data_IF_852951776229
#
_entry.id   IF_852951776229
#
_cell.length_a   1.000
_cell.length_b   1.000
_cell.length_c   1.000
_cell.angle_alpha   90.00
_cell.angle_beta   90.00
_cell.angle_gamma   90.00
#
_symmetry.space_group_name_H-M   'P 1'
#
loop_
_entity.id
_entity.type
_entity.pdbx_description
1 polymer ?
#
# COMPACT_ATOMS: atom_id res chain seq x y z
N UNK A 1 -41.50 6.65 -1.25
CA UNK A 1 -41.00 7.65 -2.36
C UNK A 1 -39.11 8.06 -1.76
N UNK A 2 -39.02 7.60 -3.21
CA UNK A 2 -36.76 7.90 -2.70
C UNK A 2 -37.08 9.42 -3.01
N UNK A 3 -36.26 10.24 -2.61
CA UNK A 3 -35.76 11.19 -2.74
C UNK A 3 -34.03 10.96 -3.34
N UNK A 4 -34.26 11.22 -4.37
CA UNK A 4 -32.62 11.29 -5.23
C UNK A 4 -32.24 12.16 -4.35
N UNK A 5 -31.35 12.15 -3.86
CA UNK A 5 -30.31 12.95 -3.05
C UNK A 5 -29.10 13.04 -4.40
N UNK A 6 -29.33 14.46 -4.74
CA UNK A 6 -28.27 14.63 -6.17
C UNK A 6 -27.11 14.64 -5.35
N UNK A 7 -26.38 13.54 -6.02
CA UNK A 7 -25.11 12.99 -4.94
C UNK A 7 -23.99 13.49 -5.77
N UNK A 8 -23.97 14.89 -5.58
CA UNK A 8 -22.62 15.83 -6.30
C UNK A 8 -21.19 15.20 -5.70
N UNK A 9 -20.18 15.33 -6.30
CA UNK A 9 -18.90 15.14 -6.49
C UNK A 9 -18.24 16.04 -5.71
N UNK A 10 -17.04 15.57 -5.31
CA UNK A 10 -16.13 17.09 -4.89
C UNK A 10 -15.87 17.83 -5.71
N UNK A 11 -15.41 17.68 -6.95
CA UNK A 11 -15.03 17.92 -7.89
C UNK A 11 -16.24 19.27 -8.34
N UNK A 12 -17.31 18.71 -8.30
CA UNK A 12 -18.56 19.48 -8.61
C UNK A 12 -19.13 20.76 -7.34
N UNK A 13 -18.56 20.27 -6.20
CA UNK A 13 -18.57 20.76 -4.78
C UNK A 13 -17.08 22.48 -5.27
N UNK A 14 -16.49 21.85 -5.32
CA UNK A 14 -15.33 22.78 -5.41
C UNK A 14 -15.28 23.25 -6.36
N UNK A 15 -15.85 23.78 -8.40
CA UNK A 15 -16.27 24.14 -9.23
C UNK A 15 -17.33 25.14 -8.96
N UNK A 16 -18.22 24.76 -8.14
CA UNK A 16 -19.12 25.50 -8.12
C UNK A 16 -18.72 26.78 -6.93
N UNK A 17 -18.02 26.76 -6.30
CA UNK A 17 -17.61 27.36 -5.32
C UNK A 17 -16.64 28.36 -5.61
N UNK A 18 -15.54 28.12 -6.59
CA UNK A 18 -14.89 28.62 -7.72
C UNK A 18 -15.47 30.14 -8.11
N UNK A 19 -16.73 29.77 -8.73
CA UNK A 19 -17.75 30.73 -9.56
C UNK A 19 -18.42 31.56 -8.81
N UNK A 20 -18.81 31.36 -7.63
CA UNK A 20 -19.67 32.40 -6.94
C UNK A 20 -18.71 33.38 -5.57
N UNK A 21 -18.21 34.40 -6.93
CA UNK A 21 -17.52 36.10 -6.75
C UNK A 21 -19.32 36.10 -5.35
N UNK A 22 -19.25 35.77 -4.07
CA UNK A 22 -20.66 36.40 -3.40
C UNK A 22 -20.27 37.24 -3.05
N UNK A 23 -20.63 38.35 -4.41
CA UNK A 23 -20.95 40.25 -3.77
C UNK A 23 -22.36 39.70 -3.78
N UNK A 24 -22.62 39.76 -2.34
CA UNK A 24 -24.57 40.05 -1.86
C UNK A 24 -24.59 41.58 -1.78
N UNK A 25 -25.39 42.05 -2.63
CA UNK A 25 -25.67 43.43 -2.55
C UNK A 25 -26.62 43.89 -2.17
N UNK A 26 -26.38 43.75 -0.82
CA UNK A 26 -27.62 45.00 -0.28
C UNK A 26 -27.76 46.59 -0.66
N UNK A 27 -28.84 46.46 -0.49
CA UNK A 27 -29.06 47.98 -0.81
C UNK A 27 -28.86 48.86 0.57
N UNK A 28 -27.96 49.92 0.12
CA UNK A 28 -27.80 50.95 1.40
C UNK A 28 -29.16 51.97 1.31
N UNK A 29 -29.27 52.35 2.05
CA UNK A 29 -30.50 53.30 2.47
C UNK A 29 -29.73 54.79 2.76
N UNK A 30 -30.37 55.66 2.51
CA UNK A 30 -30.12 56.94 1.93
C UNK A 30 -29.18 57.68 2.82
N UNK A 31 -29.35 57.15 4.29
CA UNK A 31 -29.21 57.61 5.78
C UNK A 31 -27.71 57.15 6.27
N UNK A 32 -26.81 56.40 5.56
CA UNK A 32 -25.83 55.55 5.54
C UNK A 32 -26.25 54.09 6.46
N UNK A 33 -26.28 52.99 5.82
CA UNK A 33 -26.66 51.69 6.51
C UNK A 33 -27.38 50.95 5.56
N UNK A 34 -27.16 49.53 5.79
CA UNK A 34 -27.94 48.25 4.81
C UNK A 34 -29.05 48.14 5.25
N UNK A 35 -30.10 47.74 4.63
CA UNK A 35 -31.66 47.29 4.85
C UNK A 35 -31.73 46.23 5.67
N UNK A 36 -31.83 46.56 7.22
CA UNK A 36 -31.99 45.21 7.78
C UNK A 36 -33.05 43.93 7.39
N UNK A 37 -33.86 44.47 6.68
CA UNK A 37 -34.57 43.26 6.70
C UNK A 37 -34.06 42.31 5.33
N UNK A 38 -33.46 42.52 4.22
CA UNK A 38 -32.63 42.50 3.89
C UNK A 38 -31.43 41.46 4.27
N UNK A 39 -30.95 41.83 5.24
CA UNK A 39 -29.61 41.27 5.89
C UNK A 39 -29.78 40.24 6.52
N UNK A 40 -31.29 40.32 7.44
CA UNK A 40 -31.56 39.22 8.54
C UNK A 40 -32.48 38.19 7.43
N UNK A 41 -32.70 38.44 6.39
CA UNK A 41 -33.57 37.37 5.51
C UNK A 41 -32.25 36.42 5.08
N UNK A 42 -31.46 37.31 4.59
CA UNK A 42 -30.08 36.50 4.27
C UNK A 42 -29.37 35.79 5.45
N UNK A 43 -29.35 36.29 6.41
CA UNK A 43 -28.85 35.45 7.65
C UNK A 43 -29.44 34.33 7.98
N UNK A 44 -30.73 34.31 7.92
CA UNK A 44 -31.48 33.58 8.10
C UNK A 44 -31.64 32.56 6.51
N UNK A 45 -31.43 32.62 5.70
CA UNK A 45 -30.83 31.89 4.54
C UNK A 45 -29.57 31.01 4.19
N UNK A 46 -28.89 31.97 5.32
CA UNK A 46 -27.27 31.72 5.16
C UNK A 46 -27.73 30.16 6.74
N UNK A 47 -28.19 30.80 7.57
CA UNK A 47 -27.94 29.97 8.47
C UNK A 47 -29.06 28.25 8.32
N UNK A 48 -30.01 28.72 7.30
CA UNK A 48 -30.93 27.28 6.83
C UNK A 48 -29.60 26.30 5.83
N UNK A 49 -28.85 27.04 5.31
CA UNK A 49 -27.89 26.49 4.47
C UNK A 49 -26.83 25.51 5.13
N UNK A 50 -26.30 26.59 6.01
CA UNK A 50 -25.24 25.97 6.54
C UNK A 50 -25.77 24.92 7.60
N UNK A 51 -27.13 24.86 8.20
CA UNK A 51 -27.39 23.73 8.92
C UNK A 51 -27.71 22.52 8.07
N UNK A 52 -28.42 22.62 6.74
CA UNK A 52 -28.43 21.48 5.58
C UNK A 52 -27.11 21.20 5.21
N UNK A 53 -26.04 21.51 5.41
CA UNK A 53 -24.95 21.58 4.72
C UNK A 53 -23.92 20.53 6.09
N UNK A 54 -24.33 21.28 7.59
CA UNK A 54 -24.20 20.35 8.08
C UNK A 54 -24.72 18.74 8.54
N UNK A 55 -25.78 18.80 8.67
CA UNK A 55 -26.54 17.58 8.31
C UNK A 55 -25.96 16.35 6.92
N UNK A 56 -25.77 17.13 5.92
CA UNK A 56 -25.28 16.28 4.91
C UNK A 56 -23.69 16.13 4.88
N UNK A 57 -22.90 16.52 5.67
CA UNK A 57 -21.76 16.41 5.82
C UNK A 57 -21.75 15.53 6.85
N UNK A 58 -22.72 15.46 7.91
CA UNK A 58 -22.53 14.30 9.31
C UNK A 58 -22.95 12.88 8.78
N UNK A 59 -24.18 13.10 7.79
CA UNK A 59 -25.00 12.09 7.20
C UNK A 59 -23.61 11.05 5.96
N UNK A 60 -22.97 11.92 4.78
CA UNK A 60 -21.61 11.23 4.61
C UNK A 60 -20.66 10.75 5.49
N UNK A 61 -19.95 11.37 6.57
CA UNK A 61 -19.40 11.31 7.62
C UNK A 61 -19.88 9.29 8.18
N UNK A 62 -21.07 9.76 8.45
CA UNK A 62 -21.72 8.05 8.68
C UNK A 62 -20.97 7.12 7.81
N UNK A 63 -21.65 7.59 6.78
CA UNK A 63 -21.25 6.66 5.26
C UNK A 63 -19.76 6.12 5.20
N UNK A 64 -19.37 7.21 5.29
CA UNK A 64 -17.49 6.63 5.46
C UNK A 64 -17.09 5.88 6.59
N UNK A 65 -17.77 5.73 7.47
CA UNK A 65 -17.43 5.04 8.75
C UNK A 65 -18.00 4.03 9.05
N UNK A 66 -19.33 3.56 7.76
CA UNK A 66 -19.58 2.06 7.44
C UNK A 66 -19.24 1.53 6.82
N UNK A 67 -18.84 2.35 5.90
CA UNK A 67 -17.71 1.48 4.56
C UNK A 67 -16.17 1.15 4.70
N UNK A 68 -15.45 2.12 5.72
CA UNK A 68 -14.26 1.75 6.13
C UNK A 68 -14.33 0.68 7.58
N UNK A 69 -15.58 0.42 8.13
CA UNK A 69 -15.61 -0.68 9.07
C UNK A 69 -15.54 -2.08 8.55
N UNK A 70 -16.70 -1.93 7.01
CA UNK A 70 -17.08 -3.17 5.94
C UNK A 70 -15.58 -3.15 5.39
N UNK A 71 -14.62 -2.41 5.11
CA UNK A 71 -13.51 -2.55 4.37
C UNK A 71 -12.61 -3.53 4.96
N UNK A 72 -12.38 -3.18 6.67
CA UNK A 72 -11.47 -3.43 7.50
C UNK A 72 -12.15 -4.72 7.71
N UNK A 73 -13.67 -5.64 7.85
CA UNK A 73 -13.81 -6.95 7.86
C UNK A 73 -13.64 -7.88 6.56
N UNK A 74 -13.33 -7.53 5.53
CA UNK A 74 -13.28 -7.97 4.29
C UNK A 74 -11.52 -7.92 3.93
N UNK A 75 -10.96 -6.80 4.23
CA UNK A 75 -9.43 -7.64 4.92
C UNK A 75 -9.19 -8.61 6.06
N UNK A 76 -9.91 -8.56 6.89
CA UNK A 76 -9.65 -9.61 7.87
C UNK A 76 -10.05 -10.70 7.31
N UNK A 77 -11.14 -11.36 7.18
CA UNK A 77 -11.42 -12.35 6.01
C UNK A 77 -10.18 -13.27 5.09
N UNK A 78 -9.87 -11.72 4.20
CA UNK A 78 -9.24 -12.27 3.45
C UNK A 78 -7.67 -12.78 3.60
N UNK A 79 -7.34 -12.15 4.71
CA UNK A 79 -6.72 -12.25 6.20
C UNK A 79 -6.18 -13.78 6.62
N UNK A 80 -7.44 -14.17 6.92
CA UNK A 80 -7.80 -15.68 7.84
C UNK A 80 -7.82 -16.63 6.21
N UNK A 81 -8.17 -16.69 5.26
CA UNK A 81 -8.49 -17.29 3.58
C UNK A 81 -6.74 -17.51 3.64
N UNK A 82 -5.99 -16.29 3.65
CA UNK A 82 -4.62 -16.79 3.16
C UNK A 82 -3.99 -17.38 4.14
N UNK A 83 -4.35 -17.40 5.30
CA UNK A 83 -3.82 -18.22 6.30
C UNK A 83 -4.10 -19.32 6.36
N UNK A 84 -5.02 -19.61 5.85
CA UNK A 84 -5.51 -21.37 5.92
C UNK A 84 -5.01 -21.35 4.41
N UNK A 85 -4.98 -21.06 3.21
CA UNK A 85 -4.84 -21.61 1.91
C UNK A 85 -2.58 -21.68 2.51
N UNK A 86 -2.22 -21.27 3.08
CA UNK A 86 -0.78 -20.87 3.39
C UNK A 86 -0.50 -22.42 4.21
N UNK A 87 -1.39 -22.57 5.66
CA UNK A 87 -1.12 -23.65 6.17
C UNK A 87 -1.71 -25.46 5.41
N UNK A 88 -2.32 -24.91 4.61
CA UNK A 88 -3.04 -26.17 3.66
C UNK A 88 -1.77 -26.53 2.56
N UNK A 89 -1.13 -25.11 1.98
CA UNK A 89 -0.14 -25.61 1.31
C UNK A 89 1.21 -26.41 1.86
N UNK A 90 1.38 -25.91 2.75
CA UNK A 90 2.56 -26.76 3.43
C UNK A 90 2.27 -28.32 4.16
N UNK A 91 0.98 -28.24 4.56
CA UNK A 91 0.43 -29.56 4.99
C UNK A 91 0.27 -30.66 3.52
N UNK A 92 -0.14 -30.58 3.01
CA UNK A 92 0.30 -31.04 1.50
C UNK A 92 1.66 -31.26 0.63
N UNK A 93 2.57 -30.46 0.93
CA UNK A 93 4.08 -30.38 0.53
C UNK A 93 4.28 -31.34 1.87
N UNK A 94 4.26 -31.46 3.21
CA UNK A 94 4.50 -32.44 3.93
C UNK A 94 4.50 -33.69 3.38
N UNK A 95 3.06 -33.79 3.12
CA UNK A 95 2.28 -35.22 2.42
C UNK A 95 3.21 -35.93 1.10
N UNK A 96 3.57 -35.10 0.34
CA UNK A 96 4.29 -35.16 -1.02
C UNK A 96 5.96 -35.58 -0.51
N UNK A 97 6.63 -34.83 0.14
CA UNK A 97 7.94 -35.43 0.64
C UNK A 97 7.62 -37.15 1.55
N UNK A 98 6.35 -36.81 2.67
CA UNK A 98 6.63 -38.52 2.26
C UNK A 98 6.72 -39.33 1.79
N UNK A 99 5.39 -39.60 0.69
CA UNK A 99 5.20 -40.24 -0.35
C UNK A 99 6.60 -39.94 -1.26
N UNK A 100 7.36 -39.19 -1.31
CA UNK A 100 8.78 -39.47 -2.30
C UNK A 100 9.46 -39.92 -1.68
N UNK A 101 9.80 -40.11 -0.34
CA UNK A 101 10.60 -40.88 0.44
C UNK A 101 10.38 -42.51 0.65
N UNK A 102 8.95 -42.70 0.65
CA UNK A 102 8.02 -43.95 0.95
C UNK A 102 8.75 -44.36 -0.88
N UNK A 103 8.02 -43.97 -1.77
CA UNK A 103 8.40 -44.30 -3.30
C UNK A 103 9.98 -44.79 -3.20
N UNK A 104 11.30 -43.87 -3.10
CA UNK A 104 12.17 -44.20 -2.74
C UNK A 104 12.56 -45.65 -1.95
N UNK A 105 11.87 -45.58 -0.71
CA UNK A 105 12.15 -46.85 -0.09
C UNK A 105 11.90 -48.21 -0.85
N UNK A 106 10.43 -48.20 -1.35
CA UNK A 106 9.93 -49.21 -1.97
C UNK A 106 11.01 -49.91 -3.75
N UNK A 107 11.16 -48.20 -3.70
CA UNK A 107 12.72 -48.77 -5.11
C UNK A 107 13.34 -49.56 -4.66
N UNK A 108 14.24 -48.83 -3.52
CA UNK A 108 15.60 -49.73 -3.17
C UNK A 108 15.41 -50.98 -3.12
N UNK A 109 14.27 -51.39 -1.91
CA UNK A 109 13.41 -52.86 -1.77
C UNK A 109 13.52 -53.87 -3.34
N UNK A 110 13.20 -53.30 -4.21
CA UNK A 110 12.75 -53.64 -5.25
C UNK A 110 14.73 -54.16 -5.80
N UNK A 111 15.01 -52.96 -5.81
CA UNK A 111 16.61 -53.27 -6.49
C UNK A 111 17.16 -54.48 -6.00
N UNK A 112 16.86 -54.00 -4.26
CA UNK A 112 17.66 -55.16 -3.27
C UNK A 112 17.18 -56.78 -3.66
N UNK A 113 15.99 -57.05 -3.69
CA UNK A 113 15.49 -58.01 -4.38
C UNK A 113 15.45 -58.49 -5.80
N UNK A 114 15.67 -57.82 -6.54
CA UNK A 114 16.50 -58.00 -7.90
C UNK A 114 17.98 -58.74 -7.91
N UNK A 115 18.96 -57.87 -6.79
CA UNK A 115 20.43 -58.14 -7.03
C UNK A 115 20.54 -59.35 -5.70
N UNK A 116 19.64 -59.83 -5.14
CA UNK A 116 19.82 -61.23 -4.37
C UNK A 116 19.36 -62.40 -4.79
N UNK A 117 19.27 -62.41 -6.46
CA UNK A 117 18.76 -63.46 -7.72
C UNK A 117 20.13 -64.13 -8.52
N UNK A 118 20.70 -63.17 -8.27
CA UNK A 118 21.96 -63.64 -9.21
C UNK A 118 22.95 -64.68 -7.73
N UNK A 119 23.26 -65.97 -8.28
CA UNK A 119 23.45 -66.97 -7.48
C UNK A 119 23.92 -67.96 -8.36
N UNK A 120 25.40 -68.21 -8.77
CA UNK A 120 26.01 -68.71 -10.08
C UNK A 120 25.57 -70.25 -10.32
N UNK A 121 24.89 -71.23 -8.65
CA UNK A 121 24.57 -72.66 -8.78
C UNK A 121 23.32 -72.35 -9.16
N UNK A 122 22.34 -71.51 -9.52
CA UNK A 122 21.03 -72.02 -9.78
C UNK A 122 20.65 -71.51 -11.28
N UNK A 123 21.48 -71.66 -11.81
CA UNK A 123 21.37 -71.16 -13.13
C UNK A 123 21.18 -72.09 -14.14
N UNK A 124 21.96 -73.51 -13.99
CA UNK A 124 21.58 -74.92 -14.50
C UNK A 124 20.30 -75.44 -13.95
N UNK A 125 19.55 -75.35 -12.94
CA UNK A 125 18.55 -75.49 -12.58
C UNK A 125 17.52 -74.58 -13.38
N UNK A 126 17.68 -73.61 -13.51
CA UNK A 126 16.64 -72.92 -14.01
C UNK A 126 16.81 -72.61 -15.51
N UNK A 127 17.67 -73.14 -15.79
CA UNK A 127 17.77 -73.44 -17.29
C UNK A 127 16.87 -74.95 -17.89
N UNK A 128 16.60 -76.05 -17.26
CA UNK A 128 16.05 -77.33 -17.25
C UNK A 128 14.45 -76.37 -17.02
N UNK A 129 14.60 -76.07 -16.21
CA UNK A 129 12.52 -75.48 -15.19
C UNK A 129 12.28 -74.50 -16.17
N UNK A 130 13.17 -73.53 -16.70
CA UNK A 130 12.59 -73.03 -18.07
C UNK A 130 12.45 -73.33 -19.27
N UNK A 131 13.20 -74.10 -19.65
CA UNK A 131 12.88 -75.13 -20.76
C UNK A 131 11.16 -76.20 -20.89
N UNK A 132 10.82 -76.54 -19.49
CA UNK A 132 10.09 -77.22 -19.38
C UNK A 132 8.43 -76.30 -18.92
N UNK A 133 9.10 -74.94 -18.17
CA UNK A 133 8.06 -74.08 -18.27
C UNK A 133 8.01 -73.29 -19.61
N UNK A 134 8.83 -73.19 -20.70
CA UNK A 134 8.39 -72.42 -22.16
C UNK A 134 7.58 -73.60 -22.88
N UNK A 135 7.99 -74.74 -22.70
CA UNK A 135 6.89 -76.13 -23.45
C UNK A 135 5.48 -76.18 -22.70
N UNK A 136 5.57 -76.25 -21.82
CA UNK A 136 4.36 -76.14 -20.83
C UNK A 136 3.43 -74.61 -20.97
N UNK A 137 4.35 -73.20 -21.04
CA UNK A 137 3.50 -71.86 -21.28
C UNK A 137 3.03 -72.47 -22.84
N UNK A 138 4.14 -72.78 -23.89
CA UNK A 138 3.55 -73.18 -25.39
C UNK A 138 1.52 -74.05 -25.25
N UNK A 139 2.07 -75.16 -24.76
CA UNK A 139 0.83 -75.96 -24.73
C UNK A 139 -0.43 -75.00 -23.82
N UNK A 140 -0.34 -74.38 -22.76
CA UNK A 140 -1.37 -73.20 -22.07
C UNK A 140 -1.70 -72.32 -22.79
N UNK A 141 -0.83 -72.00 -23.46
CA UNK A 141 -1.14 -70.69 -24.85
C UNK A 141 -2.15 -71.64 -25.99
N UNK A 142 -1.78 -72.83 -26.33
CA UNK A 142 -2.54 -73.57 -27.25
C UNK A 142 -3.90 -73.79 -26.22
N UNK A 143 -3.93 -74.14 -25.26
CA UNK A 143 -5.26 -75.13 -24.58
C UNK A 143 -5.87 -73.26 -24.80
N UNK A 144 -5.60 -72.01 -24.12
CA UNK A 144 -6.29 -70.65 -24.18
C UNK A 144 -6.77 -70.48 -25.36
N UNK A 145 -6.14 -70.99 -26.55
CA UNK A 145 -6.15 -70.64 -28.03
C UNK A 145 -7.44 -71.64 -28.31
N UNK A 146 -7.76 -72.32 -28.05
CA UNK A 146 -8.68 -73.63 -27.55
C UNK A 146 -9.45 -72.99 -27.12
N UNK A 147 -9.55 -72.39 -26.32
CA UNK A 147 -10.84 -71.62 -25.05
C UNK A 147 -11.20 -70.43 -25.83
N UNK A 148 -10.46 -70.20 -26.28
CA UNK A 148 -10.86 -68.48 -27.32
C UNK A 148 -11.42 -69.25 -28.38
N UNK A 149 -11.08 -70.32 -29.20
CA UNK A 149 -11.92 -70.96 -30.53
C UNK A 149 -12.97 -71.40 -29.44
N UNK A 150 -13.24 -71.92 -28.68
CA UNK A 150 -14.82 -72.41 -27.92
C UNK A 150 -15.46 -71.55 -28.00
N UNK A 151 -15.28 -70.49 -27.58
CA UNK A 151 -15.82 -69.25 -26.73
C UNK A 151 -15.95 -68.58 -27.91
N UNK A 152 -15.60 -68.43 -29.23
CA UNK A 152 -16.09 -67.81 -30.46
C UNK A 152 -16.98 -68.38 -31.15
N UNK A 153 -16.63 -69.78 -31.33
CA UNK A 153 -17.39 -71.20 -31.58
C UNK A 153 -18.90 -70.99 -31.03
N UNK A 154 -19.02 -71.19 -29.66
CA UNK A 154 -19.93 -70.56 -28.85
C UNK A 154 -20.40 -69.42 -29.25
N UNK A 155 -20.35 -68.56 -29.28
CA UNK A 155 -20.63 -66.87 -29.64
C UNK A 155 -21.55 -67.03 -31.06
N UNK A 156 -20.46 -67.72 -31.70
CA UNK A 156 -20.95 -68.11 -33.17
C UNK A 156 -22.62 -68.75 -33.48
N UNK A 157 -22.36 -70.03 -32.41
CA UNK A 157 -23.95 -70.44 -32.28
C UNK A 157 -24.62 -69.93 -31.62
N UNK A 158 -24.45 -69.11 -30.64
CA UNK A 158 -25.51 -68.19 -30.09
C UNK A 158 -26.26 -66.91 -30.79
N UNK A 159 -24.95 -66.54 -31.72
CA UNK A 159 -25.58 -65.80 -32.73
C UNK A 159 -26.48 -66.58 -33.49
N UNK A 160 -26.17 -67.40 -34.31
CA UNK A 160 -27.05 -68.38 -35.02
C UNK A 160 -28.16 -68.35 -34.80
N UNK A 161 -28.55 -69.14 -33.16
CA UNK A 161 -29.95 -69.35 -32.37
C UNK A 161 -30.43 -67.91 -32.51
N UNK A 162 -29.65 -67.05 -31.91
CA UNK A 162 -30.67 -65.31 -32.58
C UNK A 162 -31.07 -65.57 -33.88
N UNK A 163 -30.11 -65.20 -34.49
CA UNK A 163 -30.45 -65.28 -35.68
C UNK A 163 -31.68 -66.31 -36.70
N UNK A 164 -31.39 -67.40 -36.67
CA UNK A 164 -32.53 -68.45 -36.77
C UNK A 164 -33.95 -67.56 -35.92
N UNK A 165 -33.74 -67.70 -34.45
CA UNK A 165 -35.08 -67.07 -33.73
C UNK A 165 -35.64 -66.03 -34.46
N UNK A 166 -34.86 -65.15 -34.84
CA UNK A 166 -35.08 -63.41 -35.73
C UNK A 166 -35.82 -64.00 -36.51
N UNK A 167 -35.33 -65.02 -37.81
CA UNK A 167 -36.12 -65.44 -39.09
C UNK A 167 -37.19 -65.99 -38.58
N UNK A 168 -37.09 -67.16 -38.05
CA UNK A 168 -39.07 -67.75 -37.40
C UNK A 168 -39.62 -66.30 -36.91
N UNK A 169 -39.17 -65.30 -35.82
CA UNK A 169 -40.35 -64.52 -35.53
C UNK A 169 -40.84 -63.71 -36.84
N UNK A 170 -39.36 -63.29 -37.99
CA UNK A 170 -39.80 -62.66 -39.15
C UNK A 170 -40.79 -63.20 -39.73
N UNK A 171 -40.44 -64.74 -40.29
CA UNK A 171 -41.35 -65.78 -40.67
C UNK A 171 -42.78 -65.79 -40.33
N UNK A 172 -42.59 -65.52 -39.22
CA UNK A 172 -44.13 -65.52 -38.03
C UNK A 172 -44.94 -64.38 -38.29
N UNK A 173 -43.52 -63.13 -38.26
CA UNK A 173 -44.52 -62.03 -38.81
C UNK A 173 -45.22 -61.85 -40.28
N UNK A 174 -44.54 -62.41 -40.52
CA UNK A 174 -44.81 -62.30 -42.76
C UNK A 174 -46.02 -63.10 -42.43
N UNK A 175 -46.11 -64.02 -42.03
CA UNK A 175 -47.46 -65.30 -41.73
C UNK A 175 -48.87 -64.58 -41.13
N UNK A 176 -48.56 -63.62 -40.19
CA UNK A 176 -49.62 -62.84 -39.31
C UNK A 176 -50.33 -61.56 -40.12
N UNK A 177 -49.20 -60.81 -40.68
CA UNK A 177 -49.94 -59.48 -40.84
C UNK A 177 -49.86 -59.67 -42.28
N UNK A 178 -51.30 -58.91 -42.46
CA UNK A 178 -51.47 -57.92 -43.37
C UNK A 178 -51.04 -56.88 -43.67
N UNK A 179 -50.97 -56.35 -44.53
CA UNK A 179 -50.18 -54.87 -44.99
C UNK A 179 -48.82 -54.44 -44.78
N UNK A 180 -47.68 -54.14 -45.79
CA UNK A 180 -46.65 -53.74 -45.68
C UNK A 180 -46.99 -51.99 -45.16
N UNK A 181 -47.84 -51.25 -45.66
CA UNK A 181 -48.46 -49.58 -45.72
C UNK A 181 -48.92 -49.40 -44.64
N UNK A 182 -49.21 -49.72 -43.46
CA UNK A 182 -49.46 -48.99 -42.05
C UNK A 182 -47.93 -48.48 -41.02
N UNK A 183 -47.03 -49.37 -41.73
CA UNK A 183 -45.47 -49.66 -41.27
C UNK A 183 -44.51 -48.28 -42.36
N UNK A 184 -45.35 -48.48 -43.01
CA UNK A 184 -44.35 -47.41 -43.96
C UNK A 184 -44.57 -45.87 -43.52
N UNK A 185 -46.21 -45.91 -43.21
CA UNK A 185 -46.66 -44.26 -42.63
C UNK A 185 -45.85 -44.12 -41.43
N UNK A 186 -45.92 -44.60 -40.48
CA UNK A 186 -45.24 -44.32 -39.15
C UNK A 186 -43.63 -44.68 -39.18
N UNK A 187 -43.22 -44.98 -40.01
CA UNK A 187 -41.53 -44.57 -40.37
C UNK A 187 -41.13 -43.25 -40.77
N UNK A 188 -42.30 -42.80 -41.31
CA UNK A 188 -42.21 -41.70 -41.96
C UNK A 188 -42.24 -40.54 -41.40
N UNK A 189 -43.10 -40.98 -40.25
CA UNK A 189 -43.43 -39.75 -39.02
C UNK A 189 -42.71 -39.82 -38.25
N UNK A 190 -42.06 -40.99 -37.90
CA UNK A 190 -40.86 -41.22 -36.98
C UNK A 190 -39.61 -40.03 -37.76
N UNK A 191 -39.39 -40.59 -38.83
CA UNK A 191 -38.03 -39.53 -39.50
C UNK A 191 -38.18 -38.28 -39.82
N UNK A 192 -39.50 -37.54 -39.52
CA UNK A 192 -39.67 -36.22 -39.49
C UNK A 192 -39.21 -35.88 -37.98
N UNK A 193 -39.70 -36.40 -37.06
CA UNK A 193 -39.73 -36.02 -35.83
C UNK A 193 -38.35 -36.23 -35.75
N UNK A 194 -37.39 -36.85 -36.31
CA UNK A 194 -36.40 -37.07 -35.87
C UNK A 194 -35.30 -36.00 -36.91
N UNK A 195 -35.47 -35.70 -37.73
CA UNK A 195 -35.02 -34.38 -38.83
C UNK A 195 -35.48 -33.10 -37.95
N UNK A 196 -36.68 -32.99 -37.44
CA UNK A 196 -36.79 -31.88 -36.49
C UNK A 196 -35.69 -31.68 -35.21
N UNK A 197 -35.67 -32.97 -34.64
CA UNK A 197 -34.50 -32.73 -33.74
C UNK A 197 -33.40 -32.73 -33.63
N UNK A 198 -32.88 -33.05 -34.78
CA UNK A 198 -31.85 -33.18 -35.40
C UNK A 198 -31.66 -31.62 -35.88
N UNK A 199 -32.33 -30.86 -36.68
CA UNK A 199 -32.43 -29.47 -37.18
C UNK A 199 -32.29 -28.65 -35.48
N UNK A 200 -32.83 -29.02 -34.64
CA UNK A 200 -33.13 -28.22 -33.02
C UNK A 200 -31.50 -28.33 -32.75
N UNK A 201 -30.93 -29.66 -32.80
CA UNK A 201 -29.84 -29.84 -31.76
C UNK A 201 -28.61 -29.20 -32.73
N UNK A 202 -28.50 -28.98 -34.09
CA UNK A 202 -27.73 -28.20 -34.96
C UNK A 202 -27.93 -27.10 -34.74
N UNK A 203 -29.05 -25.93 -34.20
CA UNK A 203 -29.27 -24.84 -34.36
C UNK A 203 -28.79 -24.36 -32.82
N UNK A 204 -28.93 -25.17 -31.66
CA UNK A 204 -28.33 -24.99 -30.08
C UNK A 204 -26.61 -25.21 -30.37
N UNK A 205 -26.20 -25.71 -31.04
CA UNK A 205 -24.52 -26.06 -31.19
C UNK A 205 -24.24 -24.92 -31.88
N UNK A 206 -25.38 -24.35 -33.13
CA UNK A 206 -24.40 -22.45 -33.64
C UNK A 206 -24.66 -22.04 -32.48
N UNK A 207 -25.24 -21.49 -31.56
CA UNK A 207 -25.55 -20.62 -30.23
C UNK A 207 -24.68 -20.80 -29.48
N UNK A 208 -24.22 -22.07 -29.40
CA UNK A 208 -22.92 -22.21 -28.53
C UNK A 208 -21.70 -21.95 -28.75
N UNK A 209 -21.88 -22.66 -29.80
CA UNK A 209 -20.13 -22.09 -30.62
C UNK A 209 -20.33 -20.49 -30.75
N UNK A 210 -21.55 -19.77 -31.11
CA UNK A 210 -20.91 -18.20 -30.91
C UNK A 210 -21.13 -17.75 -29.19
N UNK A 211 -21.65 -17.94 -28.53
CA UNK A 211 -21.37 -17.85 -27.34
C UNK A 211 -19.59 -17.95 -26.85
N UNK A 212 -19.15 -19.02 -27.55
CA UNK A 212 -18.07 -19.60 -26.91
C UNK A 212 -16.84 -18.36 -27.16
N UNK A 213 -17.11 -18.05 -28.59
CA UNK A 213 -16.41 -17.05 -29.53
C UNK A 213 -16.57 -15.50 -28.51
N UNK A 214 -17.61 -15.56 -28.09
CA UNK A 214 -17.95 -13.91 -27.39
C UNK A 214 -17.15 -14.55 -26.32
N UNK A 215 -17.46 -15.34 -25.10
CA UNK A 215 -16.65 -15.49 -24.20
C UNK A 215 -14.76 -15.46 -24.23
N UNK A 216 -14.51 -16.02 -25.38
CA UNK A 216 -13.14 -15.97 -25.62
C UNK A 216 -12.19 -14.59 -26.20
N UNK A 217 -13.09 -13.83 -26.89
CA UNK A 217 -13.11 -12.30 -26.94
C UNK A 217 -12.79 -11.69 -25.41
N UNK A 218 -13.80 -11.93 -24.99
CA UNK A 218 -13.73 -11.16 -23.34
C UNK A 218 -12.76 -11.85 -22.40
N UNK A 219 -12.25 -12.95 -22.53
CA UNK A 219 -11.27 -13.99 -21.78
C UNK A 219 -9.91 -12.91 -22.34
N UNK A 220 -9.74 -12.64 -23.80
CA UNK A 220 -8.38 -12.02 -24.53
C UNK A 220 -8.55 -10.31 -23.73
N UNK A 221 -9.55 -9.68 -23.97
CA UNK A 221 -9.62 -8.53 -23.45
C UNK A 221 -9.47 -8.45 -22.03
N UNK A 222 -9.63 -9.25 -21.00
CA UNK A 222 -9.19 -9.14 -19.55
C UNK A 222 -7.60 -9.50 -19.60
N UNK A 223 -7.83 -10.33 -19.98
CA UNK A 223 -5.80 -10.71 -20.03
C UNK A 223 -5.06 -9.66 -20.55
N UNK A 224 -5.41 -8.59 -21.68
CA UNK A 224 -4.82 -7.56 -21.91
C UNK A 224 -4.85 -6.29 -21.00
N UNK A 225 -6.20 -5.71 -19.97
CA UNK A 225 -6.08 -5.67 -19.03
C UNK A 225 -5.47 -5.48 -18.38
N UNK A 226 -5.18 -6.94 -17.31
CA UNK A 226 -4.34 -7.22 -16.50
C UNK A 226 -2.88 -6.83 -16.79
N UNK A 227 -2.66 -7.45 -18.23
CA UNK A 227 -1.07 -6.85 -18.68
C UNK A 227 -0.98 -5.39 -18.10
N UNK A 228 -1.63 -4.83 -18.64
CA UNK A 228 -1.51 -2.73 -18.61
C UNK A 228 -1.52 -2.64 -17.01
N UNK A 229 -2.50 -3.07 -16.25
CA UNK A 229 -2.68 -2.94 -14.81
C UNK A 229 -1.20 -3.55 -14.51
N UNK A 230 -0.64 -4.34 -14.54
CA UNK A 230 0.29 -4.89 -14.18
C UNK A 230 1.60 -3.99 -14.29
N UNK A 231 2.04 -3.93 -15.75
CA UNK A 231 3.02 -2.57 -15.99
C UNK A 231 2.66 -1.19 -15.31
N UNK A 232 1.67 -0.61 -15.22
CA UNK A 232 1.18 0.64 -14.74
C UNK A 232 1.69 0.23 -13.11
N UNK A 233 1.23 -0.34 -12.47
CA UNK A 233 1.58 -1.29 -10.80
C UNK A 233 2.68 -0.92 -10.99
N UNK A 234 3.88 -1.35 -11.74
CA UNK A 234 5.46 -1.41 -11.51
C UNK A 234 5.90 0.03 -11.69
N UNK A 235 5.39 0.23 -12.83
CA UNK A 235 5.56 2.16 -12.72
C UNK A 235 5.70 3.06 -12.05
N UNK A 236 3.71 2.84 -10.85
CA UNK A 236 3.42 3.42 -9.83
C UNK A 236 4.65 3.27 -8.56
N UNK A 237 4.55 1.75 -8.61
CA UNK A 237 6.08 1.41 -7.37
C UNK A 237 7.45 2.23 -7.60
N UNK A 238 7.82 2.26 -9.35
CA UNK A 238 8.99 2.83 -8.97
C UNK A 238 8.91 4.23 -9.11
N UNK A 239 7.95 5.01 -9.07
CA UNK A 239 7.22 6.29 -8.90
C UNK A 239 7.85 6.83 -7.55
N UNK A 240 7.15 6.27 -6.81
CA UNK A 240 7.15 5.69 -5.08
C UNK A 240 8.93 5.78 -4.41
N UNK A 241 9.23 5.03 -4.93
CA UNK A 241 10.33 4.57 -5.02
C UNK A 241 11.04 5.70 -4.75
N UNK A 242 11.38 6.44 -6.05
CA UNK A 242 11.80 8.15 -6.23
C UNK A 242 11.82 8.98 -5.82
N UNK A 243 10.38 9.13 -5.46
CA UNK A 243 9.69 10.29 -4.24
C UNK A 243 10.12 10.01 -3.09
N UNK A 244 10.28 8.83 -2.28
CA UNK A 244 10.58 8.19 -0.83
C UNK A 244 12.01 8.86 -0.94
N UNK A 245 12.84 8.56 -1.80
CA UNK A 245 14.25 8.96 -2.16
C UNK A 245 14.75 9.97 -2.11
N UNK A 246 13.99 11.23 -3.13
CA UNK A 246 13.96 12.57 -2.54
C UNK A 246 13.51 13.18 -1.81
N UNK A 247 12.54 12.61 -1.48
CA UNK A 247 12.05 13.16 0.18
C UNK A 247 13.26 13.07 1.61
N UNK A 248 13.86 11.85 1.62
CA UNK A 248 15.20 11.77 2.29
C UNK A 248 16.12 12.40 1.91
N UNK A 249 16.25 12.63 0.89
CA UNK A 249 17.45 13.88 0.53
C UNK A 249 17.26 15.11 0.89
N UNK A 250 15.64 15.23 0.61
CA UNK A 250 15.52 16.93 1.05
C UNK A 250 15.37 16.86 2.86
N UNK A 251 14.85 15.96 3.38
CA UNK A 251 14.63 16.01 4.93
C UNK A 251 16.50 15.73 5.44
N UNK A 252 17.07 15.11 5.13
CA UNK A 252 19.20 15.54 5.00
C UNK A 252 19.33 16.21 4.99
N UNK A 253 18.93 17.42 3.73
CA UNK A 253 19.59 18.69 3.31
C UNK A 253 18.74 19.80 4.55
N UNK A 254 17.56 19.31 5.15
CA UNK A 254 17.06 20.23 6.07
C UNK A 254 17.90 20.16 7.45
N UNK A 255 18.07 18.55 7.72
CA UNK A 255 18.76 18.37 8.57
C UNK A 255 20.40 19.37 8.92
N UNK A 256 20.75 19.19 7.36
CA UNK A 256 22.09 19.89 7.91
C UNK A 256 21.80 21.40 7.88
N UNK A 257 21.08 22.32 6.99
CA UNK A 257 20.41 23.40 7.13
C UNK A 257 19.77 23.85 8.71
N UNK A 258 19.73 22.75 9.39
CA UNK A 258 19.02 23.42 11.02
C UNK A 258 20.14 23.76 11.52
N UNK A 259 21.39 22.73 11.25
CA UNK A 259 22.54 22.53 12.18
C UNK A 259 23.49 23.90 11.96
N UNK A 260 23.84 24.07 10.85
CA UNK A 260 24.22 25.43 10.18
C UNK A 260 23.60 26.40 11.00
N UNK A 261 21.96 26.48 11.13
CA UNK A 261 21.38 27.32 11.23
C UNK A 261 21.83 27.80 13.04
N UNK A 262 21.75 26.35 14.19
CA UNK A 262 22.16 26.20 15.18
C UNK A 262 23.86 26.94 15.45
N UNK A 263 24.27 26.36 14.63
CA UNK A 263 26.08 26.95 14.90
C UNK A 263 25.70 28.19 14.43
N UNK A 264 25.33 29.04 13.43
CA UNK A 264 25.59 30.56 12.70
C UNK A 264 24.57 31.08 14.40
N UNK A 265 23.43 30.82 14.90
CA UNK A 265 22.94 31.35 16.13
C UNK A 265 24.16 31.93 17.32
N UNK A 266 24.87 30.21 17.62
CA UNK A 266 25.58 30.02 18.70
C UNK A 266 27.01 31.28 18.75
N UNK A 267 27.44 31.40 16.80
CA UNK A 267 28.79 31.76 16.95
C UNK A 267 28.16 33.75 16.89
N UNK A 268 27.07 33.64 16.63
CA UNK A 268 26.34 35.41 17.18
C UNK A 268 26.22 36.05 18.26
N UNK A 269 25.61 34.57 19.16
CA UNK A 269 25.16 34.96 20.37
C UNK A 269 26.98 35.67 21.31
N UNK A 270 27.60 34.55 20.91
CA UNK A 270 29.22 34.62 21.32
C UNK A 270 29.74 35.80 20.45
N UNK A 271 29.43 36.99 20.18
CA UNK A 271 30.07 37.56 19.50
C UNK A 271 29.13 38.97 20.16
N UNK A 272 27.91 38.73 20.12
CA UNK A 272 27.59 39.82 20.83
C UNK A 272 27.45 39.75 22.33
N UNK A 273 27.97 38.67 22.84
CA UNK A 273 28.36 38.88 24.58
C UNK A 273 29.70 39.09 24.38
N UNK A 274 30.59 38.91 23.77
CA UNK A 274 32.30 39.61 23.64
C UNK A 274 32.23 40.71 23.22
N UNK A 275 31.10 41.11 22.26
CA UNK A 275 30.81 43.07 22.29
C UNK A 275 30.51 44.07 22.92
N UNK A 276 29.37 43.03 24.26
CA UNK A 276 28.79 43.63 25.14
C UNK A 276 29.91 44.08 26.16
N UNK A 277 30.63 42.70 26.62
CA UNK A 277 31.76 42.36 27.47
C UNK A 277 32.80 43.96 27.36
N UNK A 278 33.32 43.49 26.58
CA UNK A 278 34.18 45.25 25.96
C UNK A 278 33.41 46.36 26.37
N UNK A 279 32.20 46.50 25.27
CA UNK A 279 31.40 48.23 25.61
C UNK A 279 31.62 47.91 27.31
N UNK A 280 31.16 47.12 28.19
CA UNK A 280 31.08 47.62 29.63
C UNK A 280 31.84 47.90 30.16
N UNK A 281 33.44 46.91 29.64
CA UNK A 281 34.69 47.32 30.12
C UNK A 281 35.46 48.70 29.94
N UNK A 282 35.28 48.92 28.35
CA UNK A 282 35.07 50.35 28.21
C UNK A 282 34.67 51.37 29.34
N UNK A 283 33.30 51.69 29.27
CA UNK A 283 32.04 52.19 29.77
C UNK A 283 33.16 52.49 31.64
N UNK A 284 33.44 51.08 32.47
CA UNK A 284 33.74 50.97 33.87
C UNK A 284 35.02 51.73 33.71
N UNK A 285 35.99 51.35 32.24
CA UNK A 285 37.50 52.32 32.21
C UNK A 285 37.41 53.83 32.40
N UNK A 286 36.34 54.26 31.44
CA UNK A 286 35.85 55.82 31.35
C UNK A 286 35.74 56.37 32.26
N UNK A 287 34.59 55.79 33.29
CA UNK A 287 34.18 56.51 34.57
C UNK A 287 34.84 56.36 35.32
N UNK A 288 35.96 55.56 35.58
CA UNK A 288 37.06 55.43 36.73
C UNK A 288 37.73 57.29 36.68
N UNK A 289 38.21 56.97 34.85
CA UNK A 289 39.27 57.85 34.24
C UNK A 289 38.49 59.36 34.85
N UNK A 290 36.61 59.57 34.98
CA UNK A 290 36.42 60.80 35.05
C UNK A 290 36.36 60.72 36.22
N UNK A 291 36.10 59.94 37.48
CA UNK A 291 36.04 60.28 38.79
C UNK A 291 37.59 60.28 39.28
N UNK A 292 38.96 60.10 38.72
CA UNK A 292 40.22 60.14 38.92
C UNK A 292 40.06 61.77 38.46
N UNK A 293 39.73 62.14 37.34
CA UNK A 293 40.05 63.83 36.66
C UNK A 293 39.23 64.53 37.89
N UNK A 294 37.86 64.26 38.40
CA UNK A 294 36.68 64.71 39.16
C UNK A 294 37.42 65.30 40.51
N UNK A 295 38.43 63.98 40.89
CA UNK A 295 38.95 64.11 42.31
C UNK A 295 39.91 64.62 41.79
N UNK A 296 40.79 65.08 41.12
CA UNK A 296 41.89 65.68 40.93
C UNK A 296 41.74 67.54 40.54
N UNK A 297 40.44 67.28 40.20
CA UNK A 297 39.91 68.83 39.86
C UNK A 297 39.86 69.02 41.35
N UNK A 298 38.77 68.66 42.17
CA UNK A 298 38.36 68.56 43.42
C UNK A 298 39.72 69.18 44.20
N UNK A 299 40.65 68.37 44.53
CA UNK A 299 42.17 68.57 44.87
C UNK A 299 42.53 69.93 44.83
N UNK A 300 42.86 70.28 43.49
CA UNK A 300 43.21 71.77 42.54
C UNK A 300 42.17 73.03 43.14
N UNK A 301 40.86 72.49 43.37
CA UNK A 301 40.07 74.04 43.65
C UNK A 301 40.26 74.11 45.44
N UNK A 302 40.35 73.02 45.79
CA UNK A 302 40.38 72.84 47.37
C UNK A 302 42.04 73.72 47.94
N UNK A 303 43.12 73.51 47.23
CA UNK A 303 44.01 74.47 47.26
C UNK A 303 44.06 75.64 46.93
N UNK A 304 43.35 76.01 45.49
CA UNK A 304 43.28 77.04 45.21
C UNK A 304 42.47 78.22 46.02
N UNK A 305 41.78 77.68 47.14
CA UNK A 305 40.58 78.35 47.78
C UNK A 305 41.65 78.37 49.02
N UNK A 306 42.33 77.63 49.83
CA UNK A 306 43.55 78.07 50.47
C UNK A 306 44.03 79.11 50.14
N UNK A 307 44.68 79.35 48.92
CA UNK A 307 45.13 80.00 48.53
C UNK A 307 45.14 81.48 48.32
N UNK A 308 43.53 81.33 48.13
CA UNK A 308 43.09 82.53 47.99
C UNK A 308 42.63 83.27 49.81
N UNK A 309 42.05 82.02 50.68
CA UNK A 309 42.02 82.36 52.17
C UNK A 309 43.29 83.01 52.64
N UNK A 310 44.57 82.52 52.35
CA UNK A 310 45.79 83.48 52.43
C UNK A 310 46.02 84.73 52.03
N UNK A 311 45.61 84.78 50.48
CA UNK A 311 45.99 86.17 50.26
C UNK A 311 45.09 87.12 50.69
N UNK A 312 43.93 87.06 50.68
CA UNK A 312 42.71 87.47 51.74
C UNK A 312 43.38 88.01 53.20
N UNK A 313 43.80 86.96 53.86
CA UNK A 313 44.47 87.71 55.12
C UNK A 313 45.52 88.29 55.02
N UNK A 314 46.52 88.47 53.89
CA UNK A 314 47.40 89.52 53.75
C UNK A 314 47.11 90.90 53.08
N UNK A 315 45.86 90.78 52.58
CA UNK A 315 45.15 91.75 51.90
C UNK A 315 44.21 92.66 53.25
N UNK A 316 43.98 91.76 54.49
CA UNK A 316 42.84 92.06 55.50
C UNK A 316 44.07 92.21 56.77
N UNK A 317 45.46 91.96 56.47
CA UNK A 317 46.63 92.45 57.49
C UNK A 317 46.50 94.15 57.53
N UNK A 318 46.59 94.90 58.27
CA UNK A 318 46.55 96.36 58.67
C UNK A 318 47.94 96.78 58.36
N UNK A 319 48.29 97.58 57.21
CA UNK A 319 49.59 98.41 56.91
C UNK A 319 50.39 99.18 57.61
N UNK A 320 49.91 98.49 59.29
CA UNK A 320 50.51 98.97 60.32
C UNK A 320 52.12 97.94 61.18
N UNK A 321 52.54 98.50 60.23
CA UNK A 321 53.78 97.84 61.19
C UNK A 321 55.19 96.93 60.53
N UNK A 322 55.44 97.93 59.00
CA UNK A 322 56.80 97.84 58.23
C UNK A 322 57.74 98.78 59.49
N UNK A 323 57.82 98.15 60.92
CA UNK A 323 59.01 98.78 61.27
C UNK A 323 60.21 97.64 60.64
N UNK A 324 61.22 98.29 59.71
CA UNK A 324 62.71 97.64 59.49
C UNK A 324 62.97 98.14 61.44
N UNK A 325 63.78 96.90 61.79
CA UNK A 325 64.86 96.90 62.77
C UNK A 325 65.77 95.71 61.87
N UNK A 326 67.04 96.55 62.05
CA UNK A 326 67.94 96.49 61.76
C UNK A 326 68.73 96.36 62.83
N UNK A 327 69.42 95.21 63.49
CA UNK A 327 69.77 95.14 64.51
C UNK A 327 71.12 93.78 64.31
N UNK A 328 72.23 94.72 64.30
CA UNK A 328 73.43 93.71 63.81
C UNK A 328 73.50 92.48 65.32
N UNK A 329 74.48 91.92 64.68
CA UNK A 329 75.79 90.85 66.01
C UNK A 329 74.61 90.04 67.10
N UNK A 330 75.27 89.11 67.64
CA UNK A 330 76.81 88.29 67.36
C UNK A 330 76.97 86.97 67.42
N UNK A 331 78.42 86.74 67.20
CA UNK A 331 78.72 85.31 67.26
C UNK A 331 78.53 84.11 68.19
N UNK A 332 78.19 82.83 68.16
CA UNK A 332 78.95 82.03 68.86
C UNK A 332 79.01 80.60 69.18
N UNK A 333 79.67 79.54 68.45
CA UNK A 333 79.75 78.64 68.90
C UNK A 333 78.42 77.50 69.03
N UNK A 334 78.86 76.02 68.69
CA UNK A 334 79.53 74.99 68.56
C UNK A 334 79.45 73.64 68.05
N UNK A 335 80.34 72.89 67.75
CA UNK A 335 80.32 71.33 67.10
C UNK A 335 79.78 70.79 66.51
#
# INVERSE_FOLDING_TARGET
MSTKSDQFTLNELRDKSQKTNSEVPFKKKFLGGYNAKQVSEYIETLSDNLHSAEGSFKNRLDEYASMTAMLKQERDQYGEMFNVCKNSKMEMQDQIDHLTRENEKLNNEIVELNQNNDSAENDQMYEKIAAQNLEMQIKLNEYRNYEQECIQLKDQLDQLKLMIQDLNDELGNYAKNDGPEENLEKVLAENEILKKKSDEVVHEKRLLLAENEILKKQYEEVVHERSVLLAEKNMLAELNIRASDSLQEANEKNKELVDITIKTKLKTRKMIAEFESRAYEYSQNHQKNIDEISETIKKALDILKYEKEDVDLLIKKPLEDSAFLVEEEELSKSE
#
